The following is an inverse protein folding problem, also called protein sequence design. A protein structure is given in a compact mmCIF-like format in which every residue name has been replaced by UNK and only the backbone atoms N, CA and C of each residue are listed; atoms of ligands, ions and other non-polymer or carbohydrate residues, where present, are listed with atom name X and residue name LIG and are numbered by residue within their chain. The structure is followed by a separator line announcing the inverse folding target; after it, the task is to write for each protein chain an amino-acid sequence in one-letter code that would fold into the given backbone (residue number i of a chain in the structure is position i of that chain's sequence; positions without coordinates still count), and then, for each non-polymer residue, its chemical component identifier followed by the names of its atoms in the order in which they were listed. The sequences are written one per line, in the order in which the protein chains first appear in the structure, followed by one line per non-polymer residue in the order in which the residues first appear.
data_IF_840871619873
#
_entry.id   IF_840871619873
#
_cell.length_a   1.000
_cell.length_b   1.000
_cell.length_c   1.000
_cell.angle_alpha   90.00
_cell.angle_beta   90.00
_cell.angle_gamma   90.00
#
_symmetry.space_group_name_H-M   'P 1'
#
loop_
_entity.id
_entity.type
_entity.pdbx_description
1 polymer ?
#
# COMPACT_ATOMS: atom_id res chain seq x y z
N UNK A 1 -10.80 4.98 -17.58
CA UNK A 1 -9.96 3.55 -17.99
C UNK A 1 -8.43 3.37 -19.05
N UNK A 2 -8.61 4.36 -19.92
CA UNK A 2 -7.71 4.02 -21.00
C UNK A 2 -6.63 5.03 -20.29
N UNK A 3 -6.26 5.43 -19.04
CA UNK A 3 -4.96 5.71 -18.81
C UNK A 3 -4.80 5.75 -17.29
N UNK A 4 -6.24 4.42 -16.57
CA UNK A 4 -6.22 4.74 -15.05
C UNK A 4 -6.29 5.84 -14.09
N UNK A 5 -6.05 6.96 -14.94
CA UNK A 5 -6.65 8.12 -13.91
C UNK A 5 -7.91 9.19 -14.55
N UNK A 6 -8.28 9.95 -13.67
CA UNK A 6 -7.66 10.89 -12.48
C UNK A 6 -7.41 9.61 -11.31
N UNK A 7 -6.71 10.42 -10.68
CA UNK A 7 -6.92 9.67 -8.84
C UNK A 7 -8.41 10.83 -8.48
N UNK A 8 -8.86 10.14 -7.29
CA UNK A 8 -10.24 11.04 -6.49
C UNK A 8 -10.05 11.00 -5.57
N UNK A 9 -10.12 11.97 -5.17
CA UNK A 9 -10.01 12.69 -3.58
C UNK A 9 -11.52 12.97 -3.22
N UNK A 10 -11.72 12.10 -2.49
CA UNK A 10 -13.56 13.04 -1.73
C UNK A 10 -13.28 13.79 -0.36
N UNK A 11 -13.10 15.16 -0.76
CA UNK A 11 -12.78 16.62 -0.28
C UNK A 11 -13.67 16.24 1.06
N UNK A 12 -14.73 16.17 0.76
CA UNK A 12 -15.48 16.01 2.15
C UNK A 12 -15.10 15.18 3.26
N UNK A 13 -15.29 14.35 2.65
CA UNK A 13 -14.89 12.96 3.88
C UNK A 13 -13.05 13.09 4.57
N UNK A 14 -12.58 13.70 3.51
CA UNK A 14 -11.00 14.37 3.88
C UNK A 14 -11.42 15.45 4.73
N UNK A 15 -12.02 16.50 4.92
CA UNK A 15 -11.83 17.69 5.42
C UNK A 15 -12.81 17.02 6.76
N UNK A 16 -13.64 16.14 6.59
CA UNK A 16 -14.58 15.87 8.37
C UNK A 16 -13.80 15.11 9.03
N UNK A 17 -12.87 14.13 8.42
CA UNK A 17 -12.10 13.66 8.73
C UNK A 17 -10.68 14.09 9.71
N UNK A 18 -10.39 15.43 9.52
CA UNK A 18 -9.49 15.86 9.70
C UNK A 18 -9.01 15.99 11.69
N UNK A 19 -7.88 16.44 12.18
CA UNK A 19 -7.93 16.26 13.79
C UNK A 19 -8.71 17.65 14.24
N UNK A 20 -9.04 17.43 15.14
CA UNK A 20 -10.29 18.36 15.47
C UNK A 20 -9.17 19.83 16.09
N UNK A 21 -7.78 20.12 16.77
CA UNK A 21 -7.44 20.88 16.27
C UNK A 21 -6.72 21.66 14.89
N UNK A 22 -6.92 20.86 13.96
CA UNK A 22 -7.19 21.54 12.52
C UNK A 22 -8.08 22.23 11.89
N UNK A 23 -9.38 21.30 12.68
CA UNK A 23 -11.11 22.00 12.41
C UNK A 23 -11.03 23.37 13.12
N UNK A 24 -10.57 23.32 14.30
CA UNK A 24 -10.61 24.74 15.55
C UNK A 24 -9.63 25.81 14.64
N UNK A 25 -8.76 25.67 13.95
CA UNK A 25 -7.91 26.75 13.42
C UNK A 25 -7.91 27.03 11.53
N UNK A 26 -8.91 26.16 11.40
CA UNK A 26 -9.89 26.70 9.98
C UNK A 26 -9.01 26.15 8.85
N UNK A 27 -7.81 25.17 9.39
CA UNK A 27 -6.68 24.16 8.50
C UNK A 27 -7.49 23.88 7.35
N UNK A 28 -7.34 23.78 6.05
CA UNK A 28 -8.25 23.25 5.08
C UNK A 28 -7.44 22.39 4.45
N UNK A 29 -7.43 20.81 3.91
CA UNK A 29 -6.84 20.18 2.65
C UNK A 29 -7.89 20.48 1.30
N UNK A 30 -6.89 20.83 0.64
CA UNK A 30 -7.46 21.28 -0.48
C UNK A 30 -7.04 20.27 -1.49
N UNK A 31 -5.93 19.31 -1.90
CA UNK A 31 -5.34 18.45 -2.38
C UNK A 31 -4.70 17.19 -1.53
N UNK A 32 -4.52 16.36 -2.23
CA UNK A 32 -3.94 14.81 -1.74
C UNK A 32 -2.13 15.07 -2.43
N UNK A 33 -1.43 14.13 -2.15
CA UNK A 33 -0.02 14.15 -2.81
C UNK A 33 0.19 13.04 -4.13
N UNK A 34 0.81 13.13 -4.37
CA UNK A 34 1.28 12.03 -5.51
C UNK A 34 0.63 10.42 -5.33
N UNK A 35 0.53 9.96 -4.46
CA UNK A 35 0.22 8.67 -4.40
C UNK A 35 -1.24 8.72 -3.54
N UNK A 36 -1.77 10.18 -3.19
CA UNK A 36 -3.42 10.29 -2.72
C UNK A 36 -3.48 9.31 -1.40
N UNK A 37 -2.44 9.71 -0.74
CA UNK A 37 -2.69 8.89 1.18
C UNK A 37 -2.28 10.12 1.52
N UNK A 38 -1.53 11.13 1.49
CA UNK A 38 -1.34 12.27 2.29
C UNK A 38 -2.06 13.08 2.43
N UNK A 39 -3.05 13.34 3.38
CA UNK A 39 -4.28 14.45 3.24
C UNK A 39 -4.03 15.55 4.61
N UNK A 40 -2.53 16.59 3.78
CA UNK A 40 -2.59 17.75 4.94
C UNK A 40 -2.81 19.19 4.36
N UNK A 41 -3.10 19.91 5.63
CA UNK A 41 -3.28 21.31 4.88
C UNK A 41 -2.17 21.99 4.26
N UNK A 42 -2.27 22.98 3.05
CA UNK A 42 -1.71 23.61 2.73
C UNK A 42 -2.29 24.68 2.75
N UNK A 43 -1.33 25.91 1.83
CA UNK A 43 -1.67 27.11 1.94
C UNK A 43 -1.36 28.02 3.21
N UNK A 44 -2.16 29.01 3.36
CA UNK A 44 -2.68 30.98 4.27
C UNK A 44 -2.84 29.57 5.44
N UNK A 45 -2.17 29.72 6.40
CA UNK A 45 -2.52 28.80 7.69
C UNK A 45 -3.74 30.56 8.28
N UNK A 46 -4.02 30.17 9.48
CA UNK A 46 -4.51 31.25 10.57
C UNK A 46 -3.18 32.47 11.06
N UNK A 47 -2.34 32.37 11.10
CA UNK A 47 -1.29 32.88 11.47
C UNK A 47 -0.92 33.74 10.00
N UNK A 48 -1.24 33.57 8.83
CA UNK A 48 -1.04 34.55 7.86
C UNK A 48 0.80 33.75 7.21
N UNK A 49 0.73 32.92 7.45
CA UNK A 49 1.77 32.03 7.30
C UNK A 49 1.55 30.68 5.94
N UNK A 50 2.44 31.08 5.13
CA UNK A 50 2.31 30.02 4.17
C UNK A 50 2.77 28.47 4.20
N UNK A 51 2.20 27.87 3.82
CA UNK A 51 2.42 26.11 4.39
C UNK A 51 2.39 25.25 3.43
N UNK A 52 3.39 24.48 3.07
CA UNK A 52 3.72 23.62 2.42
C UNK A 52 3.54 22.10 3.28
N UNK A 53 3.04 21.16 2.81
CA UNK A 53 2.93 19.94 3.73
C UNK A 53 3.96 18.67 3.34
N UNK A 54 4.57 18.08 4.07
CA UNK A 54 5.75 17.26 4.41
C UNK A 54 5.34 16.17 5.21
N UNK A 55 5.15 14.92 4.78
CA UNK A 55 5.10 14.08 5.52
C UNK A 55 6.26 13.23 5.29
N UNK A 56 6.63 12.26 6.42
CA UNK A 56 8.08 11.29 6.42
C UNK A 56 7.19 10.17 6.56
N UNK A 57 7.77 9.04 5.81
CA UNK A 57 6.90 7.78 5.70
C UNK A 57 7.90 6.46 6.09
N UNK A 58 7.16 5.31 6.92
CA UNK A 58 7.69 4.45 7.20
C UNK A 58 6.59 3.03 7.52
N UNK A 59 6.84 1.85 7.14
CA UNK A 59 5.66 0.74 7.24
C UNK A 59 5.99 -0.63 7.71
N UNK A 60 5.00 -1.11 8.68
CA UNK A 60 5.35 -2.06 9.64
C UNK A 60 5.26 -3.08 8.53
N UNK A 61 5.85 -4.11 8.24
CA UNK A 61 5.33 -5.40 7.97
C UNK A 61 4.52 -6.07 8.70
N UNK A 62 3.59 -6.41 7.60
CA UNK A 62 2.15 -7.00 8.69
C UNK A 62 2.38 -8.92 8.52
N UNK A 63 3.10 -9.49 7.23
CA UNK A 63 3.68 -10.44 7.44
C UNK A 63 4.33 -11.24 8.29
N UNK A 64 5.36 -10.44 9.25
CA UNK A 64 5.82 -10.78 10.75
C UNK A 64 4.61 -9.81 11.02
N UNK A 65 3.80 -10.14 11.32
CA UNK A 65 2.44 -9.38 12.60
C UNK A 65 2.67 -10.48 13.68
N UNK A 66 2.97 -11.52 14.02
CA UNK A 66 2.82 -12.14 15.24
C UNK A 66 4.34 -12.01 15.89
N UNK A 67 5.35 -11.63 15.32
CA UNK A 67 6.39 -11.12 15.60
C UNK A 67 6.69 -10.36 16.00
N UNK A 68 6.21 -9.10 16.04
CA UNK A 68 6.34 -7.59 16.52
C UNK A 68 4.72 -7.06 17.45
N UNK A 69 3.65 -7.83 17.33
CA UNK A 69 2.38 -6.99 17.78
C UNK A 69 2.33 -6.74 19.38
N UNK A 70 3.03 -8.13 19.90
CA UNK A 70 2.67 -7.82 21.86
C UNK A 70 4.21 -7.15 22.23
N UNK A 71 5.28 -7.06 20.82
CA UNK A 71 6.12 -6.16 21.65
C UNK A 71 6.04 -4.69 21.88
N UNK A 72 5.90 -4.30 23.39
CA UNK A 72 5.66 -3.23 23.53
C UNK A 72 6.03 -1.69 23.23
N UNK A 73 7.09 -1.58 22.90
CA UNK A 73 8.16 -0.77 22.19
C UNK A 73 7.97 -0.67 20.78
N UNK A 74 7.64 -1.38 20.32
CA UNK A 74 7.78 -1.39 18.49
C UNK A 74 7.34 -0.33 17.56
N UNK A 75 5.80 -0.33 17.83
CA UNK A 75 5.22 0.83 17.18
C UNK A 75 6.18 2.12 18.00
N UNK A 76 6.22 2.39 18.72
CA UNK A 76 6.57 3.53 19.69
C UNK A 76 7.80 3.73 19.30
N UNK A 77 8.88 2.86 19.29
CA UNK A 77 10.06 2.80 18.78
C UNK A 77 10.23 3.67 16.94
N UNK A 78 9.08 3.13 16.77
CA UNK A 78 8.97 3.93 14.90
C UNK A 78 8.48 5.26 15.15
N UNK A 79 7.41 5.34 15.55
CA UNK A 79 6.93 6.78 16.15
C UNK A 79 7.96 7.65 16.52
N UNK A 80 9.29 7.47 17.02
CA UNK A 80 10.36 8.24 17.41
C UNK A 80 11.05 7.98 16.27
N UNK A 81 11.33 7.21 15.69
CA UNK A 81 11.97 7.55 14.83
C UNK A 81 11.72 7.91 13.35
N UNK A 82 10.36 8.19 13.23
CA UNK A 82 9.71 9.10 12.52
C UNK A 82 9.37 10.49 13.08
N UNK A 83 9.86 11.30 14.16
CA UNK A 83 9.75 11.91 15.00
C UNK A 83 11.07 12.65 14.60
N UNK A 84 11.91 11.85 14.57
CA UNK A 84 13.28 11.93 14.42
C UNK A 84 13.81 12.50 13.23
N UNK A 85 13.36 11.78 12.16
CA UNK A 85 13.26 12.03 10.85
C UNK A 85 12.81 13.35 9.98
N UNK A 86 11.37 13.16 10.73
CA UNK A 86 10.86 14.87 10.93
C UNK A 86 11.55 16.01 11.44
N UNK A 87 11.99 15.99 12.73
CA UNK A 87 13.09 16.79 13.07
C UNK A 87 13.89 17.04 12.66
N UNK A 88 14.94 15.92 11.76
CA UNK A 88 16.24 16.25 11.00
C UNK A 88 16.01 17.26 9.62
N UNK A 89 14.60 16.51 9.06
CA UNK A 89 14.41 17.53 7.82
C UNK A 89 14.18 19.20 8.16
N UNK A 90 13.01 19.75 9.52
CA UNK A 90 13.25 20.54 9.93
C UNK A 90 14.33 21.67 10.36
N UNK A 91 15.40 21.07 10.74
CA UNK A 91 16.70 21.23 11.31
C UNK A 91 17.97 21.95 10.12
N UNK A 92 17.34 20.91 9.06
CA UNK A 92 18.38 21.38 7.98
C UNK A 92 17.91 21.35 6.60
N UNK A 93 16.34 21.56 6.87
CA UNK A 93 15.84 22.27 5.91
C UNK A 93 16.34 23.41 5.01
N UNK A 94 16.58 23.59 3.27
CA UNK A 94 17.20 24.80 2.96
C UNK A 94 16.24 25.73 2.78
N UNK A 95 16.80 26.97 2.70
CA UNK A 95 16.08 28.31 2.94
C UNK A 95 14.60 28.43 1.72
N UNK A 96 15.03 27.86 0.75
CA UNK A 96 14.13 27.74 -0.37
C UNK A 96 12.80 26.71 0.21
N UNK A 97 12.84 26.19 0.97
CA UNK A 97 11.95 25.28 1.81
C UNK A 97 11.61 25.34 3.15
N UNK A 98 11.42 26.49 3.52
CA UNK A 98 11.24 27.32 4.61
C UNK A 98 9.92 27.35 4.92
N UNK A 99 8.46 27.31 3.83
CA UNK A 99 7.34 27.17 3.73
C UNK A 99 7.15 25.50 4.34
N UNK A 100 7.79 24.33 3.55
CA UNK A 100 7.77 23.32 4.21
C UNK A 100 8.30 22.61 5.99
N UNK A 101 9.28 23.44 6.08
CA UNK A 101 10.00 23.42 7.38
C UNK A 101 9.02 23.93 8.30
N UNK A 102 8.25 24.98 8.40
CA UNK A 102 7.22 25.72 9.04
C UNK A 102 6.15 24.54 9.15
N UNK A 103 5.80 24.33 8.33
CA UNK A 103 4.31 23.68 8.03
C UNK A 103 4.92 22.06 9.09
N UNK A 104 5.80 21.76 8.59
CA UNK A 104 6.25 20.25 9.44
C UNK A 104 6.01 20.69 10.90
N UNK A 105 7.19 21.88 11.50
CA UNK A 105 7.40 21.91 13.00
C UNK A 105 6.09 22.40 13.50
N UNK A 106 4.64 22.97 12.99
CA UNK A 106 3.76 23.31 13.58
C UNK A 106 2.95 22.07 13.77
N UNK A 107 2.72 21.19 12.66
CA UNK A 107 1.63 19.97 12.28
C UNK A 107 2.42 18.56 13.29
N UNK A 108 3.63 18.28 12.74
CA UNK A 108 4.76 17.49 13.11
C UNK A 108 3.79 16.34 12.37
N UNK A 109 3.19 16.33 11.30
CA UNK A 109 2.51 15.11 10.10
C UNK A 109 3.45 14.13 10.06
N UNK A 110 2.95 12.87 10.78
CA UNK A 110 3.67 11.82 10.25
C UNK A 110 3.09 10.53 9.42
N UNK A 111 3.53 9.44 8.69
CA UNK A 111 3.14 8.62 8.07
C UNK A 111 3.00 7.25 8.24
N UNK A 112 3.06 6.58 9.34
CA UNK A 112 2.74 5.34 9.99
C UNK A 112 1.69 4.48 8.95
N UNK A 113 2.50 3.69 8.08
CA UNK A 113 1.95 2.99 6.97
C UNK A 113 2.24 0.98 7.24
N UNK A 114 1.67 0.38 6.15
CA UNK A 114 1.90 -0.68 6.43
C UNK A 114 2.36 -1.44 4.94
N UNK A 115 3.09 -2.79 4.74
CA UNK A 115 2.97 -4.14 4.07
C UNK A 115 2.76 -5.32 4.18
N UNK A 116 2.73 -5.71 3.13
CA UNK A 116 2.12 -7.53 3.95
C UNK A 116 1.22 -7.76 4.01
N UNK A 117 0.23 -6.53 3.84
CA UNK A 117 -1.35 -7.18 4.16
C UNK A 117 -1.66 -8.62 3.96
N UNK A 118 -1.25 -8.61 1.75
CA UNK A 118 -1.80 -10.08 1.54
C UNK A 118 -1.44 -11.18 2.02
N UNK A 119 0.06 -11.12 1.93
CA UNK A 119 1.35 -12.37 1.99
C UNK A 119 0.89 -12.59 3.61
N UNK A 120 0.09 -11.70 4.99
CA UNK A 120 -0.32 -12.20 5.66
C UNK A 120 -1.34 -13.08 5.56
N UNK A 121 -2.46 -12.53 5.30
CA UNK A 121 -3.28 -13.50 4.80
C UNK A 121 -3.18 -15.07 4.34
N UNK A 122 -2.29 -14.89 2.62
CA UNK A 122 -1.52 -16.00 2.31
C UNK A 122 -1.11 -16.53 3.40
N UNK A 123 -0.29 -15.97 4.80
CA UNK A 123 0.66 -17.21 5.44
C UNK A 123 -0.26 -17.72 6.79
N UNK A 124 -1.70 -17.51 6.84
CA UNK A 124 -2.41 -17.73 7.68
C UNK A 124 -4.10 -18.64 6.81
N UNK A 125 -3.45 -18.71 5.62
CA UNK A 125 -4.58 -19.35 4.29
C UNK A 125 -6.13 -18.72 4.49
N UNK A 126 -5.76 -17.86 4.60
CA UNK A 126 -7.41 -16.57 4.25
C UNK A 126 -7.37 -16.22 3.25
N UNK A 127 -8.67 -15.96 2.43
CA UNK A 127 -9.08 -15.64 1.26
C UNK A 127 -8.91 -14.26 1.54
N UNK A 128 -8.39 -13.45 0.48
CA UNK A 128 -8.72 -11.89 0.81
C UNK A 128 -10.42 -11.57 0.98
N UNK A 129 -10.99 -12.30 0.08
CA UNK A 129 -12.50 -12.16 -0.18
C UNK A 129 -13.60 -12.87 1.14
N UNK A 130 -12.99 -13.00 2.21
CA UNK A 130 -13.34 -13.50 3.73
C UNK A 130 -14.09 -12.51 4.59
N UNK A 131 -14.75 -12.83 5.47
CA UNK A 131 -15.09 -11.78 6.88
C UNK A 131 -13.88 -12.52 7.86
N UNK A 132 -12.74 -13.55 7.80
CA UNK A 132 -11.82 -13.64 8.34
C UNK A 132 -10.76 -12.56 8.09
N UNK A 133 -10.41 -12.15 6.99
CA UNK A 133 -9.86 -10.86 6.74
C UNK A 133 -10.69 -9.99 6.82
N UNK A 134 -11.54 -9.66 6.64
CA UNK A 134 -12.06 -8.11 7.45
C UNK A 134 -12.01 -8.09 8.80
N UNK A 135 -12.39 -9.08 9.70
CA UNK A 135 -12.22 -9.33 11.54
C UNK A 135 -10.02 -8.73 11.29
N UNK A 136 -9.36 -9.57 10.67
CA UNK A 136 -8.27 -9.32 10.79
C UNK A 136 -7.72 -8.09 10.71
N UNK A 137 -8.28 -7.21 9.15
CA UNK A 137 -7.91 -6.17 8.95
C UNK A 137 -8.34 -5.31 9.97
N UNK A 138 -9.64 -4.85 10.48
CA UNK A 138 -10.06 -4.53 11.35
C UNK A 138 -9.13 -4.40 12.99
N UNK A 139 -8.55 -5.65 13.20
CA UNK A 139 -8.08 -6.17 14.29
C UNK A 139 -6.68 -5.13 14.39
N UNK A 140 -5.71 -5.45 13.07
CA UNK A 140 -4.47 -4.72 12.82
C UNK A 140 -5.02 -3.82 13.12
N UNK A 141 -5.59 -2.79 12.36
CA UNK A 141 -5.54 -1.10 12.04
C UNK A 141 -5.71 -0.52 13.09
N UNK A 142 -6.79 -1.36 14.08
CA UNK A 142 -7.67 -0.83 15.23
C UNK A 142 -6.26 -1.41 16.53
N UNK A 143 -5.09 -2.02 16.79
CA UNK A 143 -4.12 -2.19 17.37
C UNK A 143 -3.39 -1.04 16.79
N UNK A 144 -2.91 -0.86 15.55
CA UNK A 144 -1.90 0.14 15.33
C UNK A 144 -2.19 1.79 15.15
N UNK A 145 -3.65 1.62 15.63
CA UNK A 145 -4.35 3.11 15.41
C UNK A 145 -3.55 3.50 16.99
N UNK A 146 -4.23 2.41 18.18
CA UNK A 146 -4.29 2.79 19.43
C UNK A 146 -2.75 2.92 19.80
N UNK A 147 -2.01 2.33 19.34
CA UNK A 147 -0.54 2.06 19.76
C UNK A 147 0.38 2.93 19.19
N UNK A 148 -0.44 4.04 17.88
CA UNK A 148 0.30 4.98 17.64
C UNK A 148 -0.08 6.40 18.21
N UNK A 149 -1.77 6.21 18.67
CA UNK A 149 -2.01 6.99 19.42
C UNK A 149 -1.30 7.43 21.08
N UNK A 150 -0.91 6.16 21.59
CA UNK A 150 -0.38 5.90 22.59
C UNK A 150 1.13 6.52 23.15
N UNK A 151 1.97 6.33 21.71
CA UNK A 151 3.20 6.85 21.13
C UNK A 151 3.61 8.55 21.20
N UNK A 152 1.99 9.03 20.38
CA UNK A 152 2.27 10.52 19.85
C UNK A 152 2.14 11.07 21.83
N UNK A 153 0.95 10.84 22.48
CA UNK A 153 1.17 11.17 23.52
C UNK A 153 2.11 10.92 24.64
N UNK A 154 2.99 9.66 24.83
CA UNK A 154 4.20 9.67 25.42
C UNK A 154 5.10 10.48 24.79
N UNK A 155 5.48 10.57 23.38
CA UNK A 155 6.65 11.76 23.03
C UNK A 155 6.36 13.22 23.42
N UNK A 156 4.62 13.97 23.29
CA UNK A 156 4.23 14.85 23.60
C UNK A 156 4.63 15.13 25.26
N UNK A 157 4.53 14.05 26.14
CA UNK A 157 5.08 14.36 27.32
C UNK A 157 6.75 14.59 27.38
N UNK A 158 7.27 14.13 26.87
CA UNK A 158 8.51 13.67 27.18
C UNK A 158 9.43 14.97 25.95
N UNK A 159 8.62 15.65 24.73
CA UNK A 159 9.26 16.57 23.80
C UNK A 159 8.11 17.65 23.66
N UNK A 160 7.74 17.87 24.16
CA UNK A 160 6.47 18.93 24.06
C UNK A 160 5.17 18.31 22.49
N UNK A 161 4.03 18.88 23.23
CA UNK A 161 3.13 18.68 22.26
C UNK A 161 3.43 19.34 20.68
N UNK A 162 3.15 19.35 19.46
CA UNK A 162 3.31 19.56 18.50
C UNK A 162 2.43 21.02 18.64
N UNK A 163 3.35 22.79 17.94
CA UNK A 163 2.46 23.60 18.20
C UNK A 163 0.96 23.65 17.60
N UNK A 164 0.32 23.20 16.61
CA UNK A 164 -0.82 23.52 15.85
C UNK A 164 -1.64 22.65 17.24
N UNK A 165 -1.59 21.33 18.30
CA UNK A 165 -1.78 20.60 18.70
C UNK A 165 -2.15 21.53 20.00
N UNK A 166 -0.88 21.75 20.42
CA UNK A 166 -0.76 23.01 21.83
C UNK A 166 -1.54 24.16 21.94
N UNK A 167 -1.78 24.77 20.85
CA UNK A 167 -2.43 25.56 21.00
C UNK A 167 -3.65 25.72 20.80
N UNK A 168 -4.71 24.43 20.82
CA UNK A 168 -5.66 24.04 21.26
C UNK A 168 -6.10 23.27 21.98
N UNK A 169 -5.04 23.03 23.20
CA UNK A 169 -5.23 22.74 24.61
C UNK A 169 -5.31 20.44 24.06
N UNK A 170 -4.59 20.57 22.89
CA UNK A 170 -4.64 19.04 22.51
C UNK A 170 -2.89 19.02 23.12
N UNK A 171 -2.85 17.63 23.89
CA UNK A 171 -1.30 17.03 24.23
C UNK A 171 -1.28 15.56 23.56
N UNK A 172 -0.64 16.16 21.63
CA UNK A 172 -0.22 15.09 20.99
C UNK A 172 0.82 15.29 20.20
N UNK A 173 2.02 14.84 20.10
CA UNK A 173 3.29 15.18 19.19
C UNK A 173 3.09 15.12 18.00
N UNK A 174 2.12 14.27 17.58
CA UNK A 174 1.74 14.17 16.01
C UNK A 174 0.36 14.66 15.76
N UNK A 175 -0.23 15.70 14.53
CA UNK A 175 -1.52 16.03 14.29
C UNK A 175 -1.87 15.22 13.56
N UNK A 176 -0.83 14.03 12.57
CA UNK A 176 -1.52 13.04 11.80
C UNK A 176 -0.32 12.20 12.10
N UNK A 177 -0.73 10.46 12.27
CA UNK A 177 -0.06 9.74 12.56
C UNK A 177 0.16 8.68 11.75
N UNK A 178 -1.16 7.98 10.98
CA UNK A 178 -1.47 7.01 10.10
C UNK A 178 -1.60 7.39 8.41
N UNK A 179 -0.78 7.01 7.65
CA UNK A 179 -1.24 7.71 6.10
C UNK A 179 -0.88 5.95 5.17
N UNK A 180 -1.49 4.97 4.51
CA UNK A 180 -0.99 3.70 3.77
C UNK A 180 -0.26 4.47 2.81
N UNK A 181 0.66 4.29 2.40
CA UNK A 181 1.32 4.60 1.10
C UNK A 181 1.56 3.54 0.00
N UNK A 182 1.96 3.55 -1.00
CA UNK A 182 2.73 2.50 -2.17
C UNK A 182 4.05 2.24 -1.29
N UNK A 183 3.84 0.75 -1.19
CA UNK A 183 5.67 -0.01 -0.61
C UNK A 183 6.16 -0.49 -1.37
N UNK A 184 6.18 -0.36 -2.83
CA UNK A 184 6.52 -1.21 -3.92
C UNK A 184 8.27 -1.45 -3.94
N UNK A 185 8.92 -0.80 -3.54
CA UNK A 185 10.63 -1.20 -3.20
C UNK A 185 10.85 -1.31 -2.26
N UNK A 186 10.41 -1.42 -0.88
CA UNK A 186 10.60 -1.43 0.30
C UNK A 186 9.71 -2.88 1.07
N UNK A 187 8.88 -2.93 0.07
CA UNK A 187 8.08 -4.79 0.45
C UNK A 187 8.96 -5.67 -0.46
N UNK A 188 9.63 -5.16 -1.38
CA UNK A 188 10.87 -6.00 -2.44
C UNK A 188 11.89 -6.04 -1.21
N UNK A 189 12.35 -5.18 -0.68
CA UNK A 189 13.88 -5.46 0.31
C UNK A 189 13.02 -6.29 1.50
N UNK A 190 12.00 -5.91 1.81
CA UNK A 190 11.11 -7.05 2.86
C UNK A 190 11.31 -7.95 2.55
N UNK A 191 11.83 -8.69 1.83
CA UNK A 191 11.67 -10.59 1.18
C UNK A 191 10.33 -10.58 0.09
N UNK A 192 9.67 -9.49 -0.61
CA UNK A 192 8.79 -9.65 -1.61
C UNK A 192 7.41 -9.97 -0.76
N UNK A 193 7.37 -8.97 0.21
CA UNK A 193 6.16 -9.11 1.23
C UNK A 193 4.89 -8.26 -0.20
N UNK A 194 3.73 -8.32 -0.46
CA UNK A 194 2.86 -8.07 -1.09
C UNK A 194 2.88 -6.38 -0.59
N UNK A 195 2.92 -5.59 -1.51
CA UNK A 195 2.50 -4.21 -1.51
C UNK A 195 1.96 -3.79 -0.70
N UNK A 196 1.74 -2.75 0.41
CA UNK A 196 0.68 -2.03 1.08
C UNK A 196 -0.43 -3.05 1.79
N UNK A 197 -1.36 -2.50 1.08
CA UNK A 197 -2.64 -3.30 1.46
C UNK A 197 -2.99 -3.96 0.33
N UNK A 198 -2.51 -4.46 -0.83
CA UNK A 198 -3.21 -4.61 -2.21
C UNK A 198 -2.87 -6.44 -2.20
N UNK A 199 -4.10 -6.80 -3.07
CA UNK A 199 -4.14 -7.98 -3.25
C UNK A 199 -2.45 -8.17 -4.27
N UNK A 200 -1.64 -9.03 -4.83
CA UNK A 200 -0.34 -9.45 -5.37
C UNK A 200 -1.05 -9.48 -6.75
N UNK A 201 -0.66 -8.98 -7.66
CA UNK A 201 -1.06 -9.49 -8.71
C UNK A 201 -1.07 -10.04 -9.48
N UNK A 202 0.26 -11.05 -9.41
CA UNK A 202 0.10 -12.52 -10.10
C UNK A 202 1.27 -13.03 -8.92
N UNK A 203 0.93 -14.79 -8.94
CA UNK A 203 1.42 -15.87 -7.95
C UNK A 203 3.02 -15.99 -8.90
N UNK A 204 3.29 -15.49 -9.58
CA UNK A 204 4.67 -15.75 -10.27
C UNK A 204 4.97 -14.18 -11.47
N UNK A 205 5.87 -13.65 -11.05
CA UNK A 205 6.14 -12.58 -11.86
C UNK A 205 7.79 -12.25 -12.03
N UNK A 206 7.95 -11.50 -13.44
CA UNK A 206 9.53 -11.12 -13.37
C UNK A 206 9.96 -10.05 -12.55
N UNK A 207 10.76 -9.88 -11.53
CA UNK A 207 11.46 -8.89 -10.78
C UNK A 207 12.87 -8.20 -12.01
N UNK A 208 12.77 -6.90 -12.27
CA UNK A 208 13.67 -6.50 -13.00
C UNK A 208 14.30 -6.02 -11.98
N UNK A 209 15.73 -5.80 -11.87
CA UNK A 209 16.63 -5.34 -10.91
C UNK A 209 18.06 -4.90 -12.10
N UNK A 210 18.74 -3.61 -11.26
CA UNK A 210 20.01 -3.37 -12.02
C UNK A 210 20.88 -4.72 -12.61
N UNK A 211 20.80 -5.67 -11.57
CA UNK A 211 21.93 -6.69 -11.95
C UNK A 211 20.79 -7.81 -12.95
N UNK A 212 19.79 -7.91 -13.54
CA UNK A 212 18.98 -8.58 -14.44
C UNK A 212 17.50 -8.55 -13.68
N UNK A 213 17.40 -9.19 -14.74
CA UNK A 213 15.43 -9.72 -14.21
C UNK A 213 15.63 -11.39 -13.80
N UNK A 214 14.68 -11.24 -12.52
CA UNK A 214 14.83 -12.93 -12.18
C UNK A 214 13.19 -13.35 -11.44
N UNK A 215 13.23 -14.38 -12.02
CA UNK A 215 11.37 -15.06 -11.78
C UNK A 215 11.41 -14.85 -10.09
N UNK A 216 10.31 -14.37 -9.62
CA UNK A 216 9.48 -14.45 -8.08
C UNK A 216 8.44 -15.32 -7.88
N UNK A 217 8.68 -16.35 -7.30
CA UNK A 217 7.38 -16.82 -7.01
C UNK A 217 6.42 -16.72 -5.93
N UNK A 218 5.26 -17.00 -5.80
CA UNK A 218 5.04 -16.48 -4.55
C UNK A 218 5.36 -17.54 -3.29
N UNK A 219 5.94 -17.12 -2.15
CA UNK A 219 6.57 -17.79 -1.25
C UNK A 219 5.22 -19.05 -0.72
N UNK A 220 4.29 -18.75 -0.46
CA UNK A 220 3.38 -19.10 0.50
C UNK A 220 2.50 -20.04 -0.56
N UNK A 221 1.97 -19.64 -1.71
CA UNK A 221 1.69 -20.97 -2.71
C UNK A 221 2.94 -21.51 -3.22
N UNK A 222 3.86 -21.81 -2.78
CA UNK A 222 5.69 -22.78 -3.66
C UNK A 222 5.40 -23.41 -2.10
N UNK A 223 5.31 -23.35 -0.60
CA UNK A 223 4.65 -24.06 0.63
C UNK A 223 3.56 -24.63 0.42
N UNK A 224 2.73 -24.42 -0.22
CA UNK A 224 2.10 -25.16 -0.30
C UNK A 224 1.92 -26.19 -1.52
N UNK A 225 1.94 -25.70 -2.71
CA UNK A 225 2.85 -26.73 -3.26
C UNK A 225 3.50 -27.36 -3.14
N UNK A 226 4.70 -27.45 -2.40
CA UNK A 226 5.84 -28.39 -1.80
C UNK A 226 4.74 -29.54 -0.80
N UNK A 227 3.83 -28.77 -0.19
CA UNK A 227 3.65 -30.14 0.54
C UNK A 227 2.29 -30.96 0.30
N UNK A 228 1.83 -30.34 -0.89
CA UNK A 228 1.27 -31.22 -2.25
C UNK A 228 2.04 -32.52 -3.15
N UNK A 229 3.38 -32.06 -2.95
CA UNK A 229 4.43 -32.33 -4.03
C UNK A 229 4.26 -32.32 -5.39
N UNK A 230 3.76 -30.55 -5.70
CA UNK A 230 2.85 -30.49 -6.81
C UNK A 230 4.35 -28.91 -6.83
N UNK A 231 5.48 -28.66 -6.47
CA UNK A 231 5.97 -27.38 -6.36
C UNK A 231 7.37 -28.19 -8.03
N UNK A 232 6.38 -28.14 -8.95
CA UNK A 232 7.55 -28.61 -10.07
C UNK A 232 7.57 -27.42 -11.50
N UNK A 233 8.49 -27.60 -12.05
CA UNK A 233 8.52 -26.69 -13.33
C UNK A 233 7.12 -26.64 -14.31
N UNK A 234 6.98 -27.74 -14.62
CA UNK A 234 5.49 -28.01 -15.10
C UNK A 234 4.49 -27.36 -14.74
N UNK A 235 4.04 -27.47 -13.08
CA UNK A 235 2.91 -26.49 -12.62
C UNK A 235 3.65 -24.70 -12.12
N UNK A 236 4.94 -24.61 -11.73
CA UNK A 236 5.41 -23.17 -12.12
C UNK A 236 4.80 -22.98 -14.21
N UNK A 237 5.49 -23.60 -14.67
CA UNK A 237 5.11 -22.99 -16.31
C UNK A 237 3.73 -22.98 -16.34
N UNK A 238 2.54 -23.83 -15.83
CA UNK A 238 1.42 -23.50 -16.26
C UNK A 238 0.68 -22.38 -15.51
N UNK A 239 1.23 -21.81 -14.50
CA UNK A 239 1.04 -21.20 -14.07
C UNK A 239 1.35 -19.69 -14.35
N UNK A 240 2.49 -19.82 -15.18
CA UNK A 240 3.28 -18.72 -15.54
C UNK A 240 2.26 -18.10 -16.92
N UNK A 241 2.06 -19.23 -17.92
CA UNK A 241 1.36 -19.02 -19.11
C UNK A 241 -0.49 -18.98 -18.34
N UNK A 242 -0.83 -19.04 -17.54
CA UNK A 242 -2.44 -18.51 -16.70
C UNK A 242 -2.11 -16.99 -16.32
N UNK A 243 -0.93 -16.40 -16.32
CA UNK A 243 -0.63 -15.07 -15.90
C UNK A 243 -0.81 -14.86 -14.23
N UNK A 244 -0.31 -15.55 -13.47
CA UNK A 244 0.46 -15.95 -12.55
C UNK A 244 -1.18 -16.39 -11.82
N UNK A 245 -2.44 -16.77 -12.42
CA UNK A 245 -3.60 -17.24 -11.83
C UNK A 245 -2.78 -18.74 -11.29
N UNK A 246 -4.10 -19.57 -10.35
CA UNK A 246 -3.69 -20.55 -10.13
C UNK A 246 -5.28 -21.65 -10.09
N UNK A 247 -6.11 -20.54 -10.67
CA UNK A 247 -7.86 -20.89 -10.56
C UNK A 247 -7.99 -22.09 -11.92
N UNK A 248 -6.57 -22.95 -12.26
CA UNK A 248 -6.96 -23.88 -13.30
C UNK A 248 -6.45 -24.89 -12.77
N UNK A 249 -5.87 -25.00 -11.59
CA UNK A 249 -4.81 -26.54 -11.20
C UNK A 249 -5.89 -27.13 -10.69
N UNK A 250 -6.24 -28.09 -10.92
CA UNK A 250 -7.55 -29.48 -10.45
C UNK A 250 -6.90 -29.63 -9.07
N UNK A 251 -5.88 -29.60 -8.46
CA UNK A 251 -5.26 -30.58 -7.26
C UNK A 251 -5.57 -29.31 -6.05
N UNK A 252 -5.73 -28.36 -6.49
CA UNK A 252 -5.96 -27.38 -5.44
C UNK A 252 -7.58 -27.24 -5.26
N UNK A 253 -7.64 -27.43 -4.03
CA UNK A 253 -9.25 -27.07 -3.55
C UNK A 253 -9.58 -25.41 -3.63
N UNK A 254 -11.09 -25.54 -3.85
CA UNK A 254 -11.69 -24.12 -4.02
C UNK A 254 -11.25 -23.52 -3.06
N UNK A 255 -11.15 -23.07 -1.92
CA UNK A 255 -10.47 -22.27 -0.60
C UNK A 255 -9.11 -22.12 -0.68
N UNK A 256 -8.38 -23.13 -1.56
CA UNK A 256 -7.35 -22.89 -1.91
C UNK A 256 -6.54 -22.13 -3.33
N UNK A 257 -7.80 -22.09 -3.70
CA UNK A 257 -7.58 -21.07 -5.05
C UNK A 257 -8.05 -19.80 -4.86
N UNK A 258 -8.73 -19.15 -3.57
CA UNK A 258 -9.44 -18.43 -2.95
C UNK A 258 -8.43 -17.64 -2.58
N UNK A 259 -7.72 -18.30 -1.73
CA UNK A 259 -6.49 -17.81 -0.64
C UNK A 259 -5.38 -17.26 -2.03
N UNK A 260 -5.27 -17.55 -2.79
CA UNK A 260 -3.93 -17.35 -4.20
C UNK A 260 -4.87 -16.62 -5.49
N UNK A 261 -6.40 -16.05 -5.27
CA UNK A 261 -6.18 -15.64 -6.40
C UNK A 261 -5.42 -13.93 -6.32
N UNK A 262 -5.56 -14.08 -7.93
CA UNK A 262 -4.94 -12.47 -8.27
C UNK A 262 -4.99 -11.50 -7.97
N UNK A 263 -4.80 -10.01 -8.09
CA UNK A 263 -5.69 -9.01 -7.96
C UNK A 263 -6.99 -8.74 -8.65
N UNK A 264 -6.48 -9.27 -10.08
CA UNK A 264 -7.41 -8.65 -11.03
C UNK A 264 -8.48 -10.41 -11.53
N UNK A 265 -8.76 -11.24 -10.31
CA UNK A 265 -9.70 -12.30 -9.94
C UNK A 265 -10.41 -11.98 -9.23
N UNK A 266 -9.96 -10.83 -8.24
CA UNK A 266 -10.85 -10.55 -7.07
C UNK A 266 -11.84 -9.88 -7.56
N UNK A 267 -13.15 -10.23 -6.67
CA UNK A 267 -14.40 -8.74 -6.65
C UNK A 267 -13.91 -7.60 -5.86
N UNK A 268 -13.17 -6.53 -6.42
CA UNK A 268 -13.21 -5.44 -6.31
C UNK A 268 -13.78 -4.34 -5.11
N UNK A 269 -14.85 -4.94 -5.05
CA UNK A 269 -16.05 -4.61 -3.70
C UNK A 269 -14.88 -4.95 -2.54
N UNK A 270 -14.48 -5.94 -2.43
CA UNK A 270 -13.52 -6.74 -0.91
C UNK A 270 -12.74 -5.30 -1.29
N UNK A 271 -12.18 -4.91 -1.98
CA UNK A 271 -11.06 -4.40 -1.67
C UNK A 271 -11.42 -2.66 -0.86
N UNK A 272 -12.61 -2.11 -1.83
CA UNK A 272 -13.44 -1.37 -0.96
C UNK A 272 -13.91 -1.30 0.46
N UNK A 273 -14.59 -2.64 0.52
CA UNK A 273 -14.74 -3.24 2.04
C UNK A 273 -13.84 -2.90 2.62
N UNK A 274 -12.36 -3.67 2.55
CA UNK A 274 -11.63 -3.82 3.73
C UNK A 274 -11.06 -2.18 3.97
N UNK A 275 -10.84 -1.37 2.93
CA UNK A 275 -10.42 -0.14 3.22
C UNK A 275 -11.64 0.79 3.96
N UNK A 276 -12.59 0.54 3.52
CA UNK A 276 -13.69 1.15 4.35
C UNK A 276 -13.18 1.16 5.93
N UNK A 277 -13.22 -0.23 6.23
CA UNK A 277 -13.51 -0.97 7.27
C UNK A 277 -12.20 -0.61 8.21
N UNK A 278 -10.97 -0.33 7.68
CA UNK A 278 -9.46 0.41 8.32
C UNK A 278 -9.90 1.90 8.44
N UNK A 279 -10.48 2.73 7.09
CA UNK A 279 -10.37 4.06 7.08
C UNK A 279 -10.40 4.63 8.59
N UNK A 280 -11.60 4.39 9.37
CA UNK A 280 -11.68 5.48 10.95
C UNK A 280 -10.40 4.55 11.20
N UNK A 281 -9.67 4.00 11.43
CA UNK A 281 -8.28 4.26 12.35
C UNK A 281 -6.96 4.95 11.38
N UNK A 282 -7.09 5.19 10.33
CA UNK A 282 -6.04 6.19 9.44
C UNK A 282 -6.92 7.65 9.30
N UNK A 283 -5.78 8.50 10.00
CA UNK A 283 -6.14 9.91 10.21
C UNK A 283 -5.81 10.75 9.14
N UNK A 284 -5.04 10.21 8.41
CA UNK A 284 -5.11 10.47 6.60
C UNK A 284 -5.61 9.82 5.62
N UNK A 285 -5.19 9.27 4.67
CA UNK A 285 -5.72 8.44 3.50
C UNK A 285 -5.07 7.13 3.55
N UNK A 286 -5.28 6.53 2.14
CA UNK A 286 -5.10 5.22 1.82
C UNK A 286 -4.48 5.13 0.72
N UNK A 287 -3.58 5.05 -0.28
CA UNK A 287 -3.33 4.51 -1.60
C UNK A 287 -4.31 2.89 -2.23
N UNK A 288 -5.32 3.11 -2.85
CA UNK A 288 -5.72 2.48 -3.29
C UNK A 288 -6.39 2.33 -4.33
N UNK A 289 -5.49 1.18 -5.12
CA UNK A 289 -5.77 0.78 -6.61
C UNK A 289 -6.95 -0.37 -6.50
N UNK A 290 -7.57 0.05 -8.08
CA UNK A 290 -8.52 -0.94 -8.21
C UNK A 290 -7.96 -1.80 -9.59
N UNK A 291 -8.42 -3.24 -9.29
CA UNK A 291 -7.89 -4.25 -10.29
C UNK A 291 -9.51 -4.42 -11.46
N UNK A 292 -9.31 -3.89 -12.56
CA UNK A 292 -10.86 -4.09 -13.46
C UNK A 292 -10.35 -4.28 -14.93
N UNK A 293 -10.81 -5.47 -15.50
CA UNK A 293 -10.61 -5.76 -16.46
C UNK A 293 -11.07 -4.54 -17.65
N UNK A 294 -10.73 -4.41 -18.70
CA UNK A 294 -11.11 -3.28 -19.82
C UNK A 294 -11.95 -2.99 -20.28
N UNK A 295 -12.76 -4.11 -20.27
CA UNK A 295 -14.67 -4.64 -20.83
C UNK A 295 -15.58 -4.67 -19.65
N UNK A 296 -14.96 -3.98 -18.40
CA UNK A 296 -15.87 -3.85 -17.24
C UNK A 296 -17.11 -2.94 -17.30
N UNK A 297 -18.22 -3.82 -17.36
CA UNK A 297 -19.45 -2.85 -17.62
C UNK A 297 -19.29 -1.44 -16.83
N UNK A 298 -20.20 -0.49 -17.77
CA UNK A 298 -20.02 0.84 -16.88
C UNK A 298 -20.41 1.00 -15.58
N UNK A 299 -21.61 -0.03 -15.60
CA UNK A 299 -22.60 0.53 -13.91
C UNK A 299 -21.90 0.18 -13.24
N UNK A 300 -21.47 -1.66 -13.40
CA UNK A 300 -19.96 -2.35 -12.35
C UNK A 300 -19.02 -1.11 -11.78
N UNK A 301 -18.64 -0.45 -12.99
CA UNK A 301 -17.20 0.27 -12.35
C UNK A 301 -17.85 1.39 -11.89
N UNK A 302 -19.35 2.10 -12.19
CA UNK A 302 -19.50 2.98 -11.10
C UNK A 302 -20.24 2.56 -9.77
N UNK A 303 -20.64 1.43 -9.90
CA UNK A 303 -21.05 0.94 -8.70
C UNK A 303 -19.84 0.87 -7.79
N UNK A 304 -18.96 0.51 -8.01
CA UNK A 304 -17.27 0.46 -7.11
C UNK A 304 -17.21 1.74 -6.83
N UNK A 305 -17.24 2.66 -7.51
CA UNK A 305 -16.99 3.95 -7.09
C UNK A 305 -17.27 4.55 -6.52
N UNK A 306 -19.06 4.22 -6.26
CA UNK A 306 -20.03 5.10 -5.63
C UNK A 306 -20.03 4.48 -4.43
N UNK A 307 -19.46 3.08 -4.20
CA UNK A 307 -19.27 2.21 -3.11
C UNK A 307 -17.95 2.60 -2.57
N UNK A 308 -17.09 3.23 -2.52
CA UNK A 308 -16.01 3.90 -2.56
C UNK A 308 -16.23 5.12 -1.34
N UNK A 309 -17.07 6.14 -1.87
CA UNK A 309 -17.43 6.93 -1.20
C UNK A 309 -18.43 7.29 -0.71
N UNK A 310 -19.82 6.06 -0.93
CA UNK A 310 -20.70 6.04 -0.13
C UNK A 310 -20.62 5.17 1.98
N UNK A 311 -19.03 4.29 1.41
CA UNK A 311 -18.30 4.11 2.87
C UNK A 311 -17.80 4.64 3.39
N UNK A 312 -17.47 5.92 3.21
CA UNK A 312 -16.13 7.27 3.67
C UNK A 312 -14.96 6.75 3.29
N UNK A 313 -14.48 6.15 2.15
CA UNK A 313 -13.18 6.52 1.82
C UNK A 313 -12.67 7.95 1.55
N UNK A 314 -11.60 8.40 1.76
CA UNK A 314 -11.05 9.74 1.44
C UNK A 314 -10.51 9.79 -0.12
N UNK A 315 -10.13 8.47 -0.54
CA UNK A 315 -9.62 8.66 -1.76
C UNK A 315 -9.04 7.29 -2.65
N UNK A 316 -9.30 7.37 -4.18
CA UNK A 316 -8.98 6.20 -4.65
C UNK A 316 -7.81 6.82 -5.90
N UNK A 317 -6.66 5.87 -6.05
CA UNK A 317 -5.82 5.74 -6.37
C UNK A 317 -5.47 5.61 -7.78
N UNK A 318 -5.27 4.56 -8.08
CA UNK A 318 -5.10 3.62 -10.06
C UNK A 318 -6.27 3.53 -10.03
N UNK A 319 -6.87 3.50 -11.14
CA UNK A 319 -7.44 2.39 -11.95
C UNK A 319 -7.05 1.58 -13.19
N UNK A 320 -6.34 0.23 -12.42
CA UNK A 320 -5.76 -0.56 -13.63
C UNK A 320 -6.30 -1.39 -14.22
N UNK A 321 -6.20 -1.54 -15.55
CA UNK A 321 -7.16 -2.25 -16.53
C UNK A 321 -6.00 -2.91 -17.10
N UNK A 322 -6.32 -4.06 -17.76
CA UNK A 322 -5.69 -4.96 -18.81
C UNK A 322 -6.04 -4.45 -19.98
N UNK A 323 -5.05 -3.95 -20.88
CA UNK A 323 -5.43 -3.40 -22.40
C UNK A 323 -5.94 -4.88 -23.18
N UNK A 324 -7.35 -4.52 -23.81
CA UNK A 324 -7.95 -5.25 -24.53
C UNK A 324 -7.15 -5.62 -25.92
N UNK A 325 -6.64 -4.40 -26.17
CA UNK A 325 -5.49 -4.65 -27.16
C UNK A 325 -4.26 -5.16 -27.46
N UNK A 326 -3.92 -5.57 -26.02
CA UNK A 326 -2.45 -6.34 -25.50
C UNK A 326 -3.12 -7.59 -25.47
N UNK A 327 -4.80 -8.18 -25.42
CA UNK A 327 -4.87 -9.30 -25.07
C UNK A 327 -4.59 -10.42 -26.36
N UNK A 328 -4.46 -9.34 -27.29
CA UNK A 328 -4.40 -9.93 -28.62
C UNK A 328 -3.20 -10.17 -29.54
N UNK A 329 -2.69 -8.80 -29.18
CA UNK A 329 -0.72 -8.67 -29.01
C UNK A 329 0.30 -9.05 -28.44
N UNK A 330 -0.64 -9.35 -26.78
CA UNK A 330 0.79 -9.19 -26.02
C UNK A 330 0.60 -10.97 -25.66
N UNK A 331 0.96 -11.95 -26.43
CA UNK A 331 0.94 -13.26 -26.25
C UNK A 331 2.66 -12.96 -26.57
N UNK A 332 3.47 -11.72 -26.15
CA UNK A 332 5.17 -11.31 -26.54
C UNK A 332 5.01 -10.64 -25.36
N UNK A 333 4.88 -10.69 -24.23
CA UNK A 333 5.89 -10.02 -23.19
C UNK A 333 6.60 -10.91 -22.24
N UNK A 334 5.75 -11.81 -22.37
CA UNK A 334 6.68 -13.15 -21.53
C UNK A 334 6.12 -14.47 -22.29
N UNK A 335 6.58 -14.80 -22.60
CA UNK A 335 6.62 -16.18 -22.90
C UNK A 335 7.15 -17.60 -22.18
N UNK A 336 6.03 -18.89 -22.00
CA UNK A 336 7.30 -19.24 -20.96
C UNK A 336 8.93 -19.61 -21.25
N UNK A 337 9.43 -19.37 -22.45
CA UNK A 337 10.81 -19.28 -22.85
C UNK A 337 11.49 -18.14 -21.61
N UNK A 338 10.79 -17.03 -21.74
CA UNK A 338 11.31 -15.66 -20.82
C UNK A 338 11.34 -16.23 -19.46
N UNK A 339 10.55 -16.80 -18.89
CA UNK A 339 10.61 -17.27 -17.79
C UNK A 339 11.65 -18.93 -17.29
N UNK A 340 11.62 -19.19 -18.26
CA UNK A 340 12.57 -20.73 -18.28
C UNK A 340 13.86 -20.33 -18.95
N UNK A 341 14.32 -19.30 -19.10
CA UNK A 341 15.75 -18.86 -19.54
C UNK A 341 16.24 -17.61 -18.45
N UNK A 342 15.21 -17.10 -17.47
CA UNK A 342 15.93 -16.48 -16.32
C UNK A 342 15.82 -17.18 -15.00
N UNK A 343 15.08 -18.75 -15.59
CA UNK A 343 14.88 -19.37 -14.44
C UNK A 343 16.40 -20.26 -14.46
N UNK A 344 16.57 -20.67 -15.55
CA UNK A 344 18.00 -21.35 -15.82
C UNK A 344 19.42 -20.39 -15.57
N UNK A 345 18.98 -19.12 -16.04
CA UNK A 345 20.23 -18.17 -15.78
C UNK A 345 20.35 -18.28 -14.57
N UNK A 346 19.72 -18.14 -13.32
CA UNK A 346 19.27 -18.20 -11.87
C UNK A 346 20.17 -19.17 -11.20
N UNK A 347 19.35 -20.58 -12.00
CA UNK A 347 19.68 -21.49 -11.44
C UNK A 347 21.48 -21.85 -11.75
N UNK A 348 21.57 -21.20 -13.01
CA UNK A 348 23.47 -21.14 -13.04
C UNK A 348 24.14 -20.30 -12.65
N UNK A 349 23.77 -19.25 -11.83
CA UNK A 349 24.60 -18.23 -11.51
C UNK A 349 24.81 -17.06 -12.17
N UNK A 350 24.08 -17.18 -13.04
CA UNK A 350 24.50 -16.26 -14.62
C UNK A 350 23.32 -15.05 -14.55
N UNK A 351 22.95 -13.45 -14.59
CA UNK A 351 22.12 -12.90 -14.81
C UNK A 351 21.24 -12.84 -16.28
N UNK A 352 19.84 -13.64 -16.29
CA UNK A 352 19.98 -13.18 -17.72
C UNK A 352 19.62 -11.84 -18.46
N UNK A 353 20.29 -11.77 -19.07
CA UNK A 353 20.06 -10.53 -20.24
C UNK A 353 18.65 -9.93 -20.54
N UNK A 354 18.69 -8.30 -20.11
CA UNK A 354 17.19 -8.18 -20.13
C UNK A 354 16.84 -7.57 -21.43
N UNK A 355 15.84 -8.04 -21.51
CA UNK A 355 14.98 -7.56 -23.39
C UNK A 355 15.18 -5.95 -23.71
N UNK A 356 15.64 -5.57 -24.57
CA UNK A 356 16.22 -4.34 -25.11
C UNK A 356 14.42 -3.38 -25.16
N UNK A 357 14.20 -2.80 -23.71
CA UNK A 357 13.20 -1.56 -23.87
C UNK A 357 13.92 -1.13 -22.29
N UNK A 358 13.30 -0.22 -22.56
CA UNK A 358 14.17 1.00 -21.78
C UNK A 358 13.35 0.89 -20.04
N UNK A 359 14.70 0.76 -19.47
CA UNK A 359 14.22 0.97 -17.58
C UNK A 359 13.75 1.91 -17.33
N UNK A 360 11.93 2.07 -17.43
CA UNK A 360 11.31 3.22 -16.83
C UNK A 360 11.29 2.31 -15.28
N UNK A 361 11.83 2.77 -14.30
CA UNK A 361 11.26 3.14 -12.93
C UNK A 361 10.00 3.01 -12.33
N UNK A 362 9.30 3.58 -13.17
CA UNK A 362 8.38 3.75 -12.74
C UNK A 362 7.03 2.47 -12.91
N UNK A 363 7.74 1.99 -13.97
CA UNK A 363 7.10 0.26 -13.68
C UNK A 363 7.41 -0.88 -13.12
N UNK A 364 6.90 -0.98 -11.78
CA UNK A 364 6.94 -1.87 -11.04
C UNK A 364 6.16 -3.17 -11.23
N UNK A 365 6.50 -4.11 -12.23
CA UNK A 365 5.40 -5.54 -12.38
C UNK A 365 4.60 -5.79 -11.25
N UNK A 366 5.20 -5.84 -10.05
CA UNK A 366 4.19 -6.38 -9.04
C UNK A 366 3.42 -5.34 -8.34
N UNK A 367 3.10 -4.63 -9.08
CA UNK A 367 1.84 -3.07 -8.75
C UNK A 367 1.25 -2.78 -9.99
N UNK A 368 1.72 -3.47 -11.03
CA UNK A 368 1.24 -3.44 -12.95
C UNK A 368 0.07 -4.28 -12.95
#
# INVERSE_FOLDING_TARGET
MEQGEPYIVYSDHVNNARPEHHKLAGLEVKTSNLCAEITLPTGIDHHGKQRTAVCCLSSLNLETWDQWKDHPQFIEDVMLFLDNVLQDFIDRAPPEMHKAAYAAMRERSVGLGVMGFHSFLQAKNLPFESVMAKVWNKKIFKHIREQADAASRKLADLRGPCPDAAEYGVHERFSNKMAIAPTASISIIAGNASPGIEPIAANVFLQKTLSGSFTVRNRHLQKLLQQKGKDTDEVWSHITLSKGSVQGLDFLTDDEKDVFKTAFELDQRWIVEHAADRQPFICQAQSINLFLPADVHKRDLHQIHYMAWKKGLKSLYYCRSLSIQRADTVSNVLTAADVQAAEHAQRAGAAAPAPATSTDYDECLSCQ
#
